data_IF_636588926382
#
_entry.id   IF_636588926382
#
_cell.length_a   1.000
_cell.length_b   1.000
_cell.length_c   1.000
_cell.angle_alpha   90.00
_cell.angle_beta   90.00
_cell.angle_gamma   90.00
#
_symmetry.space_group_name_H-M   'P 1'
#
loop_
_entity.id
_entity.type
_entity.pdbx_description
1 polymer ?
#
# COMPACT_ATOMS: atom_id res chain seq x y z
N UNK A 1 1.83 8.96 15.50
CA UNK A 1 2.92 9.45 14.63
C UNK A 1 2.09 9.50 13.51
N UNK A 2 1.02 8.96 12.96
CA UNK A 2 -0.06 9.08 11.44
C UNK A 2 -1.06 10.26 11.77
N UNK A 3 -1.46 10.31 12.82
CA UNK A 3 -2.36 11.42 13.51
C UNK A 3 -1.68 12.84 13.58
N UNK A 4 -0.69 12.83 13.27
CA UNK A 4 0.77 14.17 13.02
C UNK A 4 0.89 14.56 12.10
N UNK A 5 0.50 13.69 11.00
CA UNK A 5 1.48 13.42 9.66
C UNK A 5 0.76 14.09 8.03
N UNK A 6 1.20 15.28 7.59
CA UNK A 6 0.55 15.51 6.17
C UNK A 6 1.03 16.94 6.36
N UNK A 7 0.89 17.18 4.58
CA UNK A 7 0.75 18.75 4.50
C UNK A 7 0.80 19.76 5.39
N UNK A 8 -0.68 19.46 6.13
CA UNK A 8 -1.89 20.46 6.80
C UNK A 8 -1.35 20.43 8.24
N UNK A 9 -0.46 21.57 9.21
CA UNK A 9 0.15 21.45 9.87
C UNK A 9 -1.16 21.72 11.07
N UNK A 10 -2.46 22.64 10.45
CA UNK A 10 -3.49 22.41 11.84
C UNK A 10 -3.87 21.07 11.73
N UNK A 11 -3.72 20.41 10.88
CA UNK A 11 -4.29 19.32 11.18
C UNK A 11 -3.38 18.45 12.31
N UNK A 12 -2.14 18.47 11.89
CA UNK A 12 -1.11 18.02 12.36
C UNK A 12 -1.31 18.18 13.89
N UNK A 13 -1.32 19.73 14.42
CA UNK A 13 -1.77 19.11 15.76
C UNK A 13 -3.14 19.25 16.57
N UNK A 14 -3.83 19.05 15.73
CA UNK A 14 -5.31 18.78 15.86
C UNK A 14 -5.08 16.97 16.17
N UNK A 15 -4.25 16.48 15.76
CA UNK A 15 -3.68 14.71 16.11
C UNK A 15 -5.33 14.66 14.65
N UNK A 16 -5.35 15.66 13.85
CA UNK A 16 -5.91 14.63 12.70
C UNK A 16 -4.84 14.72 11.19
N UNK A 17 -3.95 14.70 11.02
CA UNK A 17 -2.91 14.77 10.05
C UNK A 17 -3.77 13.82 8.87
N UNK A 18 -3.77 14.23 7.49
CA UNK A 18 -3.57 13.24 6.72
C UNK A 18 -3.28 12.12 6.25
N UNK A 19 -2.23 11.63 6.58
CA UNK A 19 -1.76 10.43 7.23
C UNK A 19 -2.63 9.19 7.92
N UNK A 20 -3.33 9.83 9.13
CA UNK A 20 -4.38 9.57 9.80
C UNK A 20 -5.67 9.01 9.56
N UNK A 21 -6.49 10.36 8.86
CA UNK A 21 -7.53 10.55 7.30
C UNK A 21 -8.00 10.19 6.62
N UNK A 22 -6.75 9.63 5.82
CA UNK A 22 -6.45 9.06 5.01
C UNK A 22 -7.29 7.17 5.24
N UNK A 23 -7.14 6.65 6.23
CA UNK A 23 -7.13 5.53 6.94
C UNK A 23 -8.08 5.53 7.82
N UNK A 24 -8.73 6.71 8.69
CA UNK A 24 -9.69 6.56 9.64
C UNK A 24 -11.09 6.26 9.33
N UNK A 25 -11.43 6.20 8.18
CA UNK A 25 -13.05 6.07 8.31
C UNK A 25 -13.79 4.18 8.47
N UNK A 26 -14.81 4.30 9.11
CA UNK A 26 -15.48 3.36 9.43
C UNK A 26 -14.61 2.86 11.17
N UNK A 27 -13.68 3.81 11.71
CA UNK A 27 -13.32 3.16 12.73
C UNK A 27 -13.82 3.98 14.33
N UNK A 28 -14.32 3.05 15.29
CA UNK A 28 -13.78 3.98 16.26
C UNK A 28 -12.60 4.18 16.81
N UNK A 29 -12.34 5.12 17.60
CA UNK A 29 -11.05 5.15 18.23
C UNK A 29 -11.45 5.55 19.92
N UNK A 30 -10.20 4.84 20.67
CA UNK A 30 -10.00 4.53 22.42
C UNK A 30 -8.82 5.16 22.26
N UNK A 31 -8.52 5.71 23.66
CA UNK A 31 -7.63 5.81 24.19
C UNK A 31 -7.26 5.01 25.38
N UNK A 32 -6.22 4.33 25.25
CA UNK A 32 -5.97 3.72 26.72
C UNK A 32 -4.32 3.73 26.67
N UNK A 33 -4.12 3.99 28.25
CA UNK A 33 -2.70 4.06 28.24
C UNK A 33 -2.20 2.56 29.12
N UNK A 34 -1.59 1.90 27.96
CA UNK A 34 -1.16 0.55 28.47
C UNK A 34 -0.27 -0.03 28.81
N UNK A 35 0.29 1.00 29.72
CA UNK A 35 1.74 1.78 30.68
C UNK A 35 0.55 1.10 31.97
N UNK A 36 0.12 1.30 32.28
CA UNK A 36 -1.21 1.32 33.55
C UNK A 36 -1.88 -0.06 33.45
N UNK A 37 -1.54 -0.43 34.91
CA UNK A 37 -2.63 -2.22 35.01
C UNK A 37 -3.85 -2.11 34.53
N UNK A 38 -4.60 -0.36 34.51
CA UNK A 38 -6.23 -0.56 34.25
C UNK A 38 -6.43 -0.51 32.69
N UNK A 39 -5.64 0.04 32.14
CA UNK A 39 -5.29 0.43 30.55
C UNK A 39 -5.18 -1.18 29.76
N UNK A 40 -3.95 -2.36 30.24
CA UNK A 40 -3.92 -3.42 29.82
C UNK A 40 -5.30 -3.94 30.33
N UNK A 41 -5.63 -4.14 31.04
CA UNK A 41 -6.90 -4.95 31.49
C UNK A 41 -8.20 -4.42 30.76
N UNK A 42 -8.34 -2.96 30.38
CA UNK A 42 -9.60 -3.00 29.32
C UNK A 42 -8.83 -3.17 28.04
N UNK A 43 -7.68 -3.31 27.98
CA UNK A 43 -7.64 -4.03 26.02
C UNK A 43 -7.41 -5.56 26.27
N UNK A 44 -7.32 -6.50 27.68
CA UNK A 44 -7.64 -7.81 27.58
C UNK A 44 -9.04 -8.00 27.49
N UNK A 45 -10.07 -7.09 28.05
CA UNK A 45 -11.22 -7.35 28.05
C UNK A 45 -12.64 -6.98 27.00
N UNK A 46 -11.42 -6.14 26.01
CA UNK A 46 -11.86 -6.19 24.37
C UNK A 46 -11.56 -7.40 23.82
N UNK A 47 -10.24 -7.86 23.87
CA UNK A 47 -9.74 -9.32 23.16
C UNK A 47 -10.66 -10.24 23.44
N UNK A 48 -11.09 -10.63 24.88
CA UNK A 48 -11.77 -11.63 25.24
C UNK A 48 -13.42 -11.33 25.16
N UNK A 49 -13.98 -10.35 24.89
CA UNK A 49 -15.32 -10.03 24.46
C UNK A 49 -16.07 -9.69 23.30
N UNK A 50 -14.94 -9.14 23.04
CA UNK A 50 -14.96 -8.48 21.75
C UNK A 50 -14.64 -8.32 20.12
N UNK A 51 -13.22 -8.56 20.29
CA UNK A 51 -11.92 -9.06 19.38
C UNK A 51 -12.25 -10.06 18.72
N UNK A 52 -12.39 -10.40 17.13
CA UNK A 52 -12.19 -11.48 16.73
C UNK A 52 -10.51 -11.20 15.67
N UNK A 53 -9.94 -10.10 15.56
CA UNK A 53 -8.91 -9.92 15.25
C UNK A 53 -8.07 -8.87 16.29
N UNK A 54 -6.63 -9.24 16.12
CA UNK A 54 -6.13 -7.99 17.13
C UNK A 54 -4.68 -7.93 16.09
N UNK A 55 -4.71 -6.38 15.53
CA UNK A 55 -3.16 -6.18 14.87
C UNK A 55 -2.55 -5.13 15.68
N UNK A 56 -1.38 -5.28 15.55
CA UNK A 56 -0.40 -4.18 16.19
C UNK A 56 0.99 -4.18 15.41
N UNK A 57 1.23 -3.08 15.92
CA UNK A 57 2.88 -2.53 14.74
C UNK A 57 3.53 -2.35 16.00
N UNK A 58 3.64 -2.45 16.93
CA UNK A 58 4.76 -1.80 17.94
C UNK A 58 6.11 -2.44 17.43
N UNK A 59 7.42 -2.31 18.61
CA UNK A 59 8.38 -3.22 18.26
C UNK A 59 8.58 -4.22 18.62
N UNK A 60 9.35 -5.69 18.11
CA UNK A 60 9.18 -6.62 18.32
C UNK A 60 9.02 -6.69 20.05
N UNK A 61 8.23 -7.94 20.88
CA UNK A 61 8.27 -8.12 22.41
C UNK A 61 7.53 -6.91 22.99
N UNK A 62 7.30 -6.23 22.49
CA UNK A 62 6.68 -4.78 23.24
C UNK A 62 5.38 -5.14 23.72
N UNK A 63 4.63 -5.40 23.31
CA UNK A 63 3.37 -6.20 23.50
C UNK A 63 3.55 -7.17 24.47
N UNK A 64 4.66 -8.39 24.48
CA UNK A 64 4.99 -9.13 25.23
C UNK A 64 5.24 -9.13 26.28
N UNK A 65 6.48 -8.01 26.59
CA UNK A 65 6.62 -7.18 27.71
C UNK A 65 5.56 -6.65 28.78
N UNK A 66 4.54 -6.27 28.15
CA UNK A 66 3.12 -5.97 28.62
C UNK A 66 2.32 -6.83 28.98
N UNK A 67 2.48 -7.97 28.93
CA UNK A 67 1.65 -8.94 28.98
C UNK A 67 0.49 -9.83 28.32
N UNK A 68 -0.02 -9.06 26.79
CA UNK A 68 -0.42 -8.52 25.58
C UNK A 68 0.23 -9.17 24.65
N UNK A 69 1.20 -10.09 24.82
CA UNK A 69 1.81 -11.29 23.59
C UNK A 69 0.68 -12.06 23.49
N UNK A 70 0.67 -12.45 21.65
CA UNK A 70 -0.46 -14.05 21.60
C UNK A 70 -0.31 -14.88 22.35
N UNK A 71 0.30 -15.41 23.15
CA UNK A 71 -0.01 -16.62 24.35
C UNK A 71 -0.34 -16.12 25.10
N UNK A 72 -0.49 -14.74 25.75
CA UNK A 72 -1.31 -14.24 27.15
C UNK A 72 -2.58 -13.93 26.24
N UNK A 73 -3.00 -13.37 25.10
CA UNK A 73 -4.36 -13.41 24.49
C UNK A 73 -5.03 -14.76 23.98
N UNK A 74 -4.06 -15.12 23.93
CA UNK A 74 -5.51 -16.80 22.88
C UNK A 74 -5.60 -17.16 24.35
N UNK A 75 -5.20 -17.61 25.58
CA UNK A 75 -5.31 -18.04 26.79
C UNK A 75 -6.85 -17.25 26.74
N UNK A 76 -7.16 -15.40 26.48
CA UNK A 76 -8.34 -15.29 26.69
C UNK A 76 -8.96 -15.29 25.76
N UNK A 77 -9.00 -15.48 24.83
CA UNK A 77 -9.76 -15.92 23.52
C UNK A 77 -9.14 -16.52 22.78
N UNK A 78 -9.22 -18.26 22.76
CA UNK A 78 -8.60 -19.34 22.08
C UNK A 78 -8.73 -19.01 20.32
N UNK A 79 -10.37 -18.30 20.04
CA UNK A 79 -10.54 -18.18 18.52
C UNK A 79 -9.72 -16.50 18.01
N UNK A 80 -9.13 -15.92 18.77
CA UNK A 80 -8.42 -14.90 17.58
C UNK A 80 -6.81 -14.90 16.83
N UNK A 81 -7.19 -14.38 16.22
CA UNK A 81 -6.67 -14.14 14.85
C UNK A 81 -5.78 -12.67 15.49
N UNK A 82 -4.32 -12.70 15.95
CA UNK A 82 -3.28 -11.79 16.07
C UNK A 82 -2.51 -11.80 14.36
N UNK A 83 -2.69 -10.59 14.79
CA UNK A 83 -1.32 -10.32 13.69
C UNK A 83 -0.18 -8.83 14.04
N UNK A 84 0.95 -9.07 14.35
CA UNK A 84 2.35 -8.61 14.04
C UNK A 84 2.40 -7.72 13.09
N UNK A 85 2.59 -6.55 12.82
CA UNK A 85 3.17 -6.15 11.62
C UNK A 85 4.51 -5.51 11.89
N UNK A 86 5.63 -6.07 11.57
CA UNK A 86 6.87 -5.70 11.81
C UNK A 86 7.99 -4.92 10.71
N UNK A 87 8.79 -4.26 10.93
CA UNK A 87 9.59 -4.03 9.95
C UNK A 87 10.34 -5.33 9.33
N UNK A 88 11.15 -5.96 10.11
CA UNK A 88 11.86 -7.55 9.96
C UNK A 88 11.44 -8.67 10.74
N UNK A 89 10.04 -9.19 11.33
CA UNK A 89 9.14 -10.05 11.84
C UNK A 89 9.86 -10.03 12.61
N UNK A 90 9.18 -10.89 14.08
CA UNK A 90 9.20 -10.99 15.46
C UNK A 90 10.58 -11.72 15.41
N UNK A 91 11.58 -12.47 14.80
CA UNK A 91 12.31 -13.85 15.01
C UNK A 91 13.62 -12.98 13.72
N UNK A 92 14.92 -13.50 14.46
CA UNK A 92 15.66 -13.53 13.31
C UNK A 92 16.54 -12.67 13.47
N UNK A 93 17.90 -12.21 13.38
CA UNK A 93 19.06 -11.22 13.76
C UNK A 93 18.53 -10.02 13.76
N UNK A 94 18.04 -9.21 12.33
CA UNK A 94 17.23 -8.28 12.31
C UNK A 94 15.92 -7.62 12.91
N UNK A 95 15.28 -8.89 14.39
CA UNK A 95 13.87 -8.47 14.72
C UNK A 95 14.13 -7.14 15.63
N UNK A 96 14.92 -7.06 16.19
CA UNK A 96 15.50 -5.39 17.04
C UNK A 96 15.73 -4.36 16.41
N UNK A 97 15.83 -4.21 15.05
CA UNK A 97 15.78 -3.10 14.42
C UNK A 97 15.16 -2.46 13.70
N UNK A 98 14.34 -0.98 14.00
CA UNK A 98 13.51 -0.46 13.39
C UNK A 98 13.78 0.04 12.12
N UNK A 99 12.71 0.23 11.01
CA UNK A 99 12.77 0.69 9.91
C UNK A 99 11.25 0.96 9.13
N UNK A 100 11.11 2.50 8.55
CA UNK A 100 10.31 2.13 7.52
C UNK A 100 10.15 2.10 6.12
N UNK A 101 9.19 2.52 5.32
CA UNK A 101 8.86 1.85 4.03
C UNK A 101 10.14 2.26 3.16
N UNK A 102 10.82 3.43 3.51
CA UNK A 102 12.22 3.84 2.76
C UNK A 102 13.12 3.18 3.22
N UNK A 103 13.10 2.62 4.23
CA UNK A 103 14.02 2.08 4.95
C UNK A 103 14.21 0.59 4.66
N UNK A 104 13.15 0.09 4.31
CA UNK A 104 12.75 -1.41 3.74
C UNK A 104 12.97 -1.12 2.08
N UNK A 105 12.84 -0.44 1.45
CA UNK A 105 12.65 -0.28 0.41
C UNK A 105 14.75 -0.53 -0.27
N UNK A 106 15.20 0.98 0.79
CA UNK A 106 16.96 0.55 0.40
C UNK A 106 17.27 -0.53 1.09
N UNK A 107 17.13 -1.45 2.55
CA UNK A 107 17.37 -2.67 2.30
C UNK A 107 17.37 -3.78 1.54
N UNK A 108 16.02 -3.83 1.32
CA UNK A 108 15.65 -4.79 -0.28
C UNK A 108 16.14 -5.12 -1.36
N UNK A 109 16.98 -4.09 -1.67
CA UNK A 109 17.24 -3.75 -3.44
C UNK A 109 16.59 -2.96 -4.10
N UNK A 110 15.31 -2.79 -3.31
CA UNK A 110 14.44 -2.05 -4.55
C UNK A 110 14.71 -0.41 -4.84
N UNK A 111 15.59 0.13 -4.11
CA UNK A 111 16.09 1.74 -4.14
C UNK A 111 16.92 1.36 -5.24
N UNK A 112 18.05 0.42 -5.21
CA UNK A 112 19.28 0.00 -5.67
C UNK A 112 18.86 -0.61 -7.39
N UNK A 113 17.75 -0.83 -7.85
CA UNK A 113 17.61 -1.44 -8.90
C UNK A 113 16.35 -0.33 -9.34
N UNK A 114 16.40 1.13 -9.05
CA UNK A 114 15.26 2.12 -9.12
C UNK A 114 16.25 3.33 -9.78
N UNK A 115 16.02 3.91 -10.72
CA UNK A 115 16.48 4.61 -11.18
C UNK A 115 17.49 4.58 -12.32
N UNK A 116 18.69 5.50 -12.71
CA UNK A 116 19.33 5.50 -13.38
C UNK A 116 21.03 5.34 -13.13
N UNK A 117 21.66 5.37 -14.14
CA UNK A 117 23.11 5.45 -13.86
C UNK A 117 23.53 7.10 -13.46
N UNK A 118 23.16 7.14 -13.64
CA UNK A 118 23.09 9.40 -13.48
C UNK A 118 22.64 9.40 -12.11
N UNK A 119 21.30 9.27 -12.36
CA UNK A 119 20.73 9.71 -10.93
C UNK A 119 21.11 9.07 -9.70
N UNK A 120 22.09 7.28 -10.14
CA UNK A 120 21.82 6.90 -9.20
C UNK A 120 20.24 6.18 -8.34
N UNK A 121 20.90 5.69 -7.22
CA UNK A 121 19.98 4.77 -6.43
C UNK A 121 18.91 5.65 -6.06
N UNK A 122 17.66 5.66 -6.48
CA UNK A 122 15.91 6.34 -5.97
C UNK A 122 15.22 5.30 -5.26
N UNK A 123 14.67 6.10 -4.33
CA UNK A 123 13.05 5.43 -3.83
C UNK A 123 11.89 5.17 -4.75
N UNK A 124 11.35 4.82 -4.71
CA UNK A 124 9.93 5.41 -5.44
C UNK A 124 8.91 6.27 -4.52
N UNK A 125 8.48 7.32 -5.24
CA UNK A 125 8.00 8.27 -4.90
C UNK A 125 6.86 7.93 -3.76
N UNK A 126 5.87 6.79 -4.19
CA UNK A 126 4.85 6.60 -3.45
C UNK A 126 5.19 5.37 -2.09
N UNK A 127 4.98 5.53 -0.86
CA UNK A 127 5.25 4.13 0.22
C UNK A 127 4.38 3.06 -0.06
N UNK A 128 5.04 2.69 -1.60
CA UNK A 128 4.75 1.23 -1.44
C UNK A 128 4.51 -0.32 -1.04
N UNK A 129 5.84 -0.04 0.01
CA UNK A 129 6.07 -1.17 0.62
C UNK A 129 4.86 -1.25 1.98
N UNK A 130 4.48 -0.01 2.58
CA UNK A 130 3.77 0.08 3.99
C UNK A 130 2.48 0.03 3.43
N UNK A 131 2.19 0.27 2.04
CA UNK A 131 0.63 -0.10 1.52
C UNK A 131 0.50 -1.98 1.09
N UNK A 132 1.60 -2.39 0.34
CA UNK A 132 1.60 -3.64 0.18
C UNK A 132 2.07 -4.55 1.53
N UNK A 133 2.26 -4.06 2.64
CA UNK A 133 1.91 -4.77 3.37
C UNK A 133 0.69 -4.73 4.27
N UNK A 134 0.40 -3.58 4.46
CA UNK A 134 -1.35 -3.25 4.72
C UNK A 134 -2.06 -4.11 3.86
N UNK A 135 -2.28 -4.78 2.72
CA UNK A 135 -2.85 -5.25 1.74
C UNK A 135 -2.33 -6.90 2.07
N UNK A 136 -1.26 -7.19 2.22
CA UNK A 136 -1.07 -8.35 2.16
C UNK A 136 -1.41 -8.83 3.72
N UNK A 137 -1.12 -7.90 4.69
CA UNK A 137 -1.88 -8.24 6.36
C UNK A 137 -3.51 -8.23 5.97
N UNK A 138 -4.20 -7.82 5.00
CA UNK A 138 -6.15 -7.78 5.55
C UNK A 138 -5.56 -9.29 4.42
N UNK A 139 -4.98 -9.59 3.71
CA UNK A 139 -5.27 -11.26 3.15
C UNK A 139 -4.87 -12.41 3.79
N UNK A 140 -3.60 -11.95 4.51
CA UNK A 140 -3.06 -12.54 5.59
C UNK A 140 -4.39 -13.38 6.75
N UNK A 141 -4.99 -12.05 7.67
CA UNK A 141 -6.22 -12.09 7.99
C UNK A 141 -7.54 -12.29 7.72
N UNK A 142 -8.01 -12.68 6.60
CA UNK A 142 -8.93 -13.20 5.62
C UNK A 142 -8.82 -14.30 5.57
N UNK A 143 -7.63 -14.71 5.06
CA UNK A 143 -7.23 -16.39 5.16
C UNK A 143 -7.12 -17.14 6.46
N UNK A 144 -6.91 -16.43 7.76
CA UNK A 144 -6.95 -17.02 8.68
C UNK A 144 -8.64 -16.56 9.48
N UNK A 145 -9.32 -16.26 8.96
CA UNK A 145 -10.46 -16.08 9.64
C UNK A 145 -11.22 -17.24 8.89
N UNK A 146 -10.98 -17.41 7.41
CA UNK A 146 -11.83 -18.56 6.99
C UNK A 146 -11.30 -19.74 7.63
N UNK A 147 -10.27 -19.90 7.91
CA UNK A 147 -9.12 -20.86 8.57
C UNK A 147 -10.35 -21.81 9.78
N UNK A 148 -10.30 -20.12 10.56
CA UNK A 148 -11.23 -20.25 11.71
C UNK A 148 -12.26 -20.91 11.90
N UNK A 149 -13.16 -20.36 10.77
CA UNK A 149 -14.46 -20.87 10.32
C UNK A 149 -14.44 -22.41 10.28
N UNK A 150 -13.48 -22.91 9.98
CA UNK A 150 -13.62 -24.28 9.64
C UNK A 150 -12.68 -25.43 10.92
N UNK A 151 -12.16 -24.81 11.85
CA UNK A 151 -11.61 -25.35 12.63
C UNK A 151 -11.74 -24.85 14.37
N UNK A 152 -12.65 -23.56 14.46
CA UNK A 152 -12.93 -22.78 15.29
C UNK A 152 -11.46 -22.25 16.37
N UNK A 153 -9.89 -22.48 15.72
CA UNK A 153 -8.85 -22.10 15.99
C UNK A 153 -8.33 -20.76 15.88
N UNK A 154 -7.94 -19.51 16.50
CA UNK A 154 -7.20 -18.73 16.52
C UNK A 154 -6.08 -19.00 15.74
N UNK A 155 -5.34 -17.91 14.92
CA UNK A 155 -4.09 -17.40 14.22
C UNK A 155 -3.11 -16.84 14.84
N UNK A 156 -2.13 -17.22 15.26
CA UNK A 156 -0.95 -15.92 15.00
C UNK A 156 -0.59 -15.81 13.70
N UNK A 157 -0.49 -14.07 12.73
CA UNK A 157 0.00 -14.17 12.14
C UNK A 157 1.41 -12.61 12.51
N UNK A 158 2.75 -13.32 11.87
CA UNK A 158 3.75 -12.80 11.50
C UNK A 158 3.89 -12.16 10.56
N UNK A 159 4.07 -10.75 10.76
CA UNK A 159 3.70 -10.19 8.96
C UNK A 159 5.34 -9.15 9.15
N UNK A 160 6.27 -9.14 8.41
CA UNK A 160 7.34 -8.89 7.80
C UNK A 160 7.19 -7.80 6.62
N UNK A 161 7.76 -6.29 6.64
CA UNK A 161 7.86 -5.19 5.67
C UNK A 161 8.58 -5.67 4.57
N UNK A 162 10.35 -6.62 5.47
CA UNK A 162 10.61 -6.85 4.29
C UNK A 162 10.62 -8.28 3.72
N UNK A 163 10.09 -8.93 4.23
CA UNK A 163 9.35 -10.21 3.29
C UNK A 163 8.72 -9.97 2.45
N UNK A 164 7.57 -8.83 2.77
CA UNK A 164 6.80 -8.29 1.74
C UNK A 164 7.69 -7.58 0.26
N UNK A 165 8.77 -6.84 0.75
CA UNK A 165 9.68 -6.16 -0.37
C UNK A 165 10.57 -7.14 -0.99
N UNK A 166 10.67 -8.58 -0.71
CA UNK A 166 11.08 -9.47 -0.72
C UNK A 166 10.37 -10.22 -2.42
N UNK A 167 8.69 -10.43 -2.25
CA UNK A 167 7.68 -10.70 -2.47
C UNK A 167 7.66 -9.65 -3.80
N UNK A 168 7.27 -8.46 -3.83
CA UNK A 168 7.38 -7.26 -4.82
C UNK A 168 8.64 -7.63 -5.70
N UNK A 169 9.56 -8.35 -5.69
CA UNK A 169 10.70 -8.34 -6.66
C UNK A 169 11.11 -9.83 -6.69
N UNK A 170 9.82 -10.59 -6.85
CA UNK A 170 9.65 -11.65 -6.99
C UNK A 170 10.34 -12.37 -8.28
N UNK A 171 10.18 -11.96 -9.21
CA UNK A 171 10.77 -11.78 -10.83
C UNK A 171 12.77 -11.48 -11.05
N UNK A 172 12.65 -10.75 -10.27
CA UNK A 172 14.24 -10.51 -10.02
C UNK A 172 14.71 -11.16 -9.21
N UNK A 173 14.23 -10.94 -8.32
CA UNK A 173 14.57 -12.86 -7.16
C UNK A 173 15.17 -13.82 -7.96
N UNK A 174 14.13 -14.32 -8.42
CA UNK A 174 13.87 -15.65 -9.18
C UNK A 174 14.98 -15.49 -10.48
N UNK A 175 15.44 -14.55 -11.48
CA UNK A 175 15.98 -14.06 -12.16
C UNK A 175 17.73 -14.10 -11.89
N UNK A 176 17.70 -13.87 -10.40
CA UNK A 176 18.80 -13.16 -10.27
C UNK A 176 19.24 -15.27 -9.33
N UNK A 177 18.60 -15.72 -8.73
CA UNK A 177 19.22 -16.92 -7.89
C UNK A 177 19.50 -17.95 -9.25
N UNK A 178 18.82 -17.70 -10.53
CA UNK A 178 19.07 -18.56 -11.46
C UNK A 178 20.38 -18.07 -12.67
N UNK A 179 20.35 -17.11 -12.88
CA UNK A 179 21.31 -16.72 -13.82
C UNK A 179 22.12 -16.04 -13.45
N UNK A 180 22.63 -15.23 -12.15
CA UNK A 180 23.46 -14.23 -11.81
C UNK A 180 23.23 -12.99 -12.49
N UNK A 181 21.90 -12.95 -12.73
CA UNK A 181 21.55 -11.37 -13.56
C UNK A 181 21.17 -10.74 -11.90
N UNK A 182 22.20 -9.59 -11.99
CA UNK A 182 21.40 -8.38 -11.35
C UNK A 182 20.87 -7.50 -11.72
N UNK A 183 19.36 -6.67 -11.34
CA UNK A 183 18.41 -6.20 -12.01
C UNK A 183 19.23 -5.14 -12.23
N UNK A 184 19.33 -4.17 -13.62
CA UNK A 184 20.06 -2.68 -13.35
C UNK A 184 19.33 -1.59 -13.62
N UNK A 185 19.45 -0.38 -12.77
CA UNK A 185 18.81 0.56 -13.07
C UNK A 185 18.64 0.97 -14.46
N UNK A 186 17.71 0.90 -15.02
CA UNK A 186 17.48 1.39 -16.14
C UNK A 186 16.35 2.20 -16.26
N UNK A 187 16.06 3.27 -15.19
CA UNK A 187 15.41 4.04 -15.46
C UNK A 187 13.77 3.90 -16.51
N UNK A 188 13.28 4.56 -17.45
CA UNK A 188 11.95 4.28 -18.05
C UNK A 188 12.55 3.17 -19.51
N UNK A 189 14.07 2.88 -19.73
CA UNK A 189 14.20 2.19 -20.30
C UNK A 189 13.72 0.36 -20.36
N UNK A 190 13.49 -0.16 -21.38
CA UNK A 190 12.46 -1.57 -20.21
C UNK A 190 13.22 -2.16 -21.28
N UNK A 191 12.80 -3.57 -21.79
CA UNK A 191 13.63 -4.66 -22.88
C UNK A 191 13.43 -4.39 -23.68
N UNK A 192 12.35 -3.68 -24.32
CA UNK A 192 12.25 -3.21 -25.72
C UNK A 192 11.81 -1.59 -25.75
N UNK A 193 12.42 -1.26 -26.81
CA UNK A 193 11.94 0.25 -26.93
C UNK A 193 9.93 0.46 -27.00
N UNK A 194 9.45 -0.88 -27.68
CA UNK A 194 7.74 -0.86 -27.49
C UNK A 194 7.14 -0.71 -26.22
N UNK A 195 8.16 -0.66 -25.49
CA UNK A 195 7.58 -0.73 -23.98
C UNK A 195 8.23 -0.25 -23.01
N UNK A 196 9.16 0.87 -23.57
CA UNK A 196 9.77 2.00 -22.87
C UNK A 196 9.09 3.53 -22.67
N UNK A 197 9.30 4.24 -21.79
CA UNK A 197 9.10 5.88 -22.45
C UNK A 197 9.68 6.83 -22.67
N UNK A 198 9.25 7.70 -23.66
CA UNK A 198 9.91 8.38 -24.10
C UNK A 198 9.06 10.00 -24.23
N UNK A 199 10.15 11.05 -24.07
CA UNK A 199 9.65 12.30 -24.13
C UNK A 199 8.92 12.13 -25.39
N UNK A 200 7.74 13.45 -25.51
CA UNK A 200 6.98 13.32 -26.67
C UNK A 200 7.29 14.98 -27.21
N UNK A 201 6.74 15.10 -27.86
CA UNK A 201 6.42 16.86 -28.09
C UNK A 201 6.51 17.60 -27.10
N UNK A 202 5.23 17.10 -25.90
CA UNK A 202 4.84 17.68 -25.05
C UNK A 202 4.58 16.38 -24.21
N UNK A 203 5.11 16.44 -22.80
CA UNK A 203 4.86 15.08 -21.90
C UNK A 203 5.72 14.34 -22.65
N UNK A 204 5.41 13.28 -21.28
CA UNK A 204 6.02 12.02 -21.59
C UNK A 204 5.17 10.81 -21.60
N UNK A 205 5.59 10.20 -22.70
CA UNK A 205 4.36 8.91 -23.48
C UNK A 205 5.00 7.48 -22.86
N UNK A 206 4.33 6.59 -22.13
CA UNK A 206 4.81 5.22 -21.55
C UNK A 206 4.42 4.43 -23.00
N UNK A 207 4.98 3.88 -23.26
CA UNK A 207 4.78 2.37 -24.28
C UNK A 207 4.79 1.16 -23.42
N UNK A 208 3.74 0.22 -24.17
CA UNK A 208 3.60 -0.71 -23.09
C UNK A 208 3.38 -2.45 -24.24
N UNK A 209 4.00 -1.99 -25.54
CA UNK A 209 3.46 -3.22 -26.32
C UNK A 209 4.40 -4.31 -26.38
N UNK A 210 4.35 -5.12 -25.39
CA UNK A 210 5.27 -5.57 -24.92
C UNK A 210 5.31 -7.45 -25.37
N UNK A 211 4.00 -7.99 -26.47
CA UNK A 211 3.55 -9.30 -26.98
C UNK A 211 4.03 -8.71 -28.39
N UNK A 212 4.19 -9.95 -29.29
CA UNK A 212 4.55 -9.83 -30.49
C UNK A 212 3.10 -9.41 -31.20
N UNK A 213 1.96 -9.63 -31.21
CA UNK A 213 0.89 -8.85 -31.59
C UNK A 213 1.05 -7.54 -31.52
N UNK A 214 1.57 -7.10 -30.07
CA UNK A 214 1.46 -5.31 -30.04
C UNK A 214 2.51 -5.03 -30.39
N UNK A 215 3.67 -5.75 -30.45
CA UNK A 215 5.03 -4.99 -31.01
C UNK A 215 4.52 -4.63 -32.73
N UNK A 216 4.42 -6.20 -33.36
CA UNK A 216 3.58 -5.68 -34.38
C UNK A 216 2.96 -4.32 -34.80
N UNK A 217 1.48 -4.49 -34.34
CA UNK A 217 0.99 -2.90 -34.42
C UNK A 217 1.69 -1.88 -34.19
N UNK A 218 2.63 -1.53 -33.18
CA UNK A 218 3.13 -0.51 -32.86
C UNK A 218 3.72 0.28 -34.04
N UNK A 219 5.01 -1.52 -34.20
CA UNK A 219 5.76 -0.39 -35.49
C UNK A 219 5.29 -0.45 -36.85
N UNK A 220 4.05 -0.94 -37.30
CA UNK A 220 3.15 -0.18 -38.28
C UNK A 220 2.07 1.04 -38.38
N UNK A 221 2.20 0.99 -37.06
CA UNK A 221 1.43 2.17 -36.29
C UNK A 221 2.02 3.45 -36.36
N UNK A 222 3.51 3.56 -36.32
CA UNK A 222 4.67 4.47 -36.46
C UNK A 222 5.31 4.18 -37.84
N UNK A 223 5.09 3.07 -38.71
CA UNK A 223 5.46 3.37 -39.79
C UNK A 223 6.78 2.89 -40.17
N UNK A 224 7.42 1.80 -39.81
CA UNK A 224 8.44 0.70 -39.18
C UNK A 224 7.79 -0.55 -39.84
N UNK A 225 7.43 -0.41 -40.81
CA UNK A 225 6.88 -2.04 -41.15
C UNK A 225 7.83 -3.48 -41.19
N UNK A 226 9.25 -2.85 -41.18
CA UNK A 226 10.34 -3.68 -41.07
C UNK A 226 10.25 -4.48 -39.72
N UNK A 227 10.34 -3.46 -38.78
CA UNK A 227 10.39 -4.10 -37.26
C UNK A 227 9.31 -4.88 -37.08
N UNK A 228 7.93 -4.15 -37.39
CA UNK A 228 6.65 -5.06 -37.19
C UNK A 228 6.97 -6.28 -37.68
N UNK A 229 7.74 -6.93 -38.81
CA UNK A 229 8.01 -8.18 -38.76
C UNK A 229 8.44 -9.09 -38.03
N UNK A 230 9.43 -8.18 -36.99
CA UNK A 230 10.55 -9.15 -36.12
C UNK A 230 9.55 -10.26 -34.91
N UNK A 231 8.84 -10.84 -34.88
CA UNK A 231 8.22 -11.55 -34.12
C UNK A 231 8.94 -12.30 -32.99
N UNK A 232 10.37 -12.91 -32.66
CA UNK A 232 10.66 -13.26 -31.64
C UNK A 232 11.55 -12.45 -30.89
N UNK A 233 11.69 -12.76 -29.76
CA UNK A 233 12.35 -11.77 -28.55
C UNK A 233 13.57 -11.87 -29.19
N UNK A 234 14.41 -12.80 -29.51
CA UNK A 234 15.92 -12.18 -29.96
C UNK A 234 16.29 -11.44 -30.94
N UNK A 235 15.33 -11.73 -32.18
CA UNK A 235 15.20 -10.47 -33.13
C UNK A 235 14.89 -9.15 -32.94
N UNK A 236 14.27 -9.25 -31.70
CA UNK A 236 13.62 -7.53 -31.32
C UNK A 236 14.60 -7.08 -30.38
N UNK A 237 15.27 -7.75 -29.49
CA UNK A 237 16.54 -7.57 -28.69
C UNK A 237 17.97 -7.06 -29.64
N UNK A 238 17.88 -7.81 -30.60
CA UNK A 238 18.99 -7.30 -31.63
C UNK A 238 19.49 -5.75 -31.80
N UNK A 239 18.30 -5.54 -32.23
CA UNK A 239 18.36 -3.96 -32.59
C UNK A 239 18.08 -3.05 -31.28
N UNK A 240 18.09 -3.42 -30.40
CA UNK A 240 17.03 -2.64 -29.13
C UNK A 240 17.36 -1.60 -29.23
N UNK A 241 19.46 -1.16 -29.20
CA UNK A 241 19.50 0.52 -28.99
C UNK A 241 18.98 1.14 -29.96
N UNK A 242 19.10 0.74 -31.04
CA UNK A 242 19.09 1.23 -32.26
C UNK A 242 17.49 2.14 -32.27
N UNK A 243 16.40 0.82 -32.13
CA UNK A 243 15.20 0.97 -32.00
C UNK A 243 14.84 1.94 -31.09
N UNK A 244 15.65 2.22 -29.92
CA UNK A 244 15.65 3.17 -28.82
C UNK A 244 15.42 4.65 -29.25
N UNK A 245 16.92 5.11 -30.03
CA UNK A 245 16.63 5.75 -30.69
C UNK A 245 15.88 6.36 -31.76
N UNK A 246 15.39 5.24 -32.83
CA UNK A 246 14.20 5.99 -33.50
C UNK A 246 12.78 5.91 -33.39
N UNK A 247 12.60 5.28 -32.36
CA UNK A 247 11.48 5.17 -31.19
C UNK A 247 11.40 6.87 -30.49
N UNK A 248 12.34 6.77 -30.05
CA UNK A 248 12.70 8.31 -29.21
C UNK A 248 12.11 9.79 -30.13
N UNK A 249 13.10 9.82 -31.23
CA UNK A 249 12.63 10.70 -32.44
C UNK A 249 11.38 10.45 -33.15
N UNK A 250 10.68 9.56 -33.64
CA UNK A 250 9.06 9.18 -33.62
C UNK A 250 8.44 9.85 -32.56
N UNK A 251 8.43 9.87 -31.49
CA UNK A 251 7.76 10.10 -30.33
C UNK A 251 7.62 11.42 -30.12
N UNK A 252 8.25 12.58 -30.32
CA UNK A 252 8.87 14.08 -30.72
C UNK A 252 7.67 14.20 -31.71
N UNK A 253 7.18 13.54 -32.42
CA UNK A 253 6.73 13.99 -33.78
C UNK A 253 4.76 14.67 -33.40
N UNK A 254 4.66 13.99 -31.75
CA UNK A 254 3.18 14.77 -31.68
C UNK A 254 3.51 14.53 -30.38
N UNK A 255 2.24 15.18 -29.31
CA UNK A 255 1.95 15.15 -28.29
C UNK A 255 1.59 13.91 -27.72
N UNK A 256 2.20 13.84 -26.28
CA UNK A 256 1.66 12.43 -25.24
C UNK A 256 0.10 11.98 -25.26
N UNK A 257 -0.57 12.76 -25.43
CA UNK A 257 -2.01 13.04 -25.54
C UNK A 257 -2.39 12.43 -26.77
N UNK A 258 -1.89 13.42 -27.91
CA UNK A 258 -2.07 12.28 -29.17
C UNK A 258 -1.57 11.52 -29.84
N UNK A 259 -0.38 10.88 -29.29
CA UNK A 259 0.01 9.33 -29.31
C UNK A 259 -0.51 8.66 -28.12
N UNK A 260 -1.25 9.06 -27.21
CA UNK A 260 -1.94 7.80 -26.51
C UNK A 260 -3.30 7.46 -27.23
N UNK A 261 -3.95 9.05 -27.66
CA UNK A 261 -5.71 8.48 -28.60
C UNK A 261 -4.89 7.36 -29.51
N UNK A 262 -3.81 7.91 -30.45
CA UNK A 262 -4.00 7.69 -31.57
C UNK A 262 -2.97 5.80 -31.25
N UNK A 263 -2.58 5.53 -30.45
CA UNK A 263 -1.94 4.26 -30.32
C UNK A 263 -3.26 3.43 -29.75
N UNK A 264 -4.06 3.62 -28.78
CA UNK A 264 -5.29 3.12 -28.04
C UNK A 264 -6.25 2.92 -29.32
N UNK A 265 -6.44 3.81 -29.87
CA UNK A 265 -7.40 3.61 -31.40
C UNK A 265 -6.97 2.15 -32.40
N UNK A 266 -5.25 1.67 -32.16
CA UNK A 266 -4.97 0.58 -32.82
C UNK A 266 -4.73 -0.62 -32.17
N UNK A 267 -5.15 -0.69 -30.66
CA UNK A 267 -5.07 -1.40 -30.08
C UNK A 267 -3.77 -2.13 -29.55
N UNK A 268 -2.91 -0.62 -29.61
CA UNK A 268 -1.78 -0.66 -29.00
C UNK A 268 -1.62 -0.27 -27.49
N UNK A 269 -1.13 -0.47 -26.87
CA UNK A 269 -0.91 0.03 -25.14
C UNK A 269 -0.09 0.86 -25.00
N UNK A 270 -0.20 2.47 -24.81
CA UNK A 270 0.18 3.50 -24.63
C UNK A 270 -0.06 4.20 -23.68
N UNK A 271 0.18 5.30 -22.74
CA UNK A 271 -0.45 6.20 -21.78
C UNK A 271 0.56 7.47 -21.27
N UNK A 272 0.23 8.48 -21.58
CA UNK A 272 0.53 9.52 -21.15
C UNK A 272 1.18 9.19 -19.32
N UNK A 273 1.96 9.86 -19.26
CA UNK A 273 2.31 9.71 -18.12
C UNK A 273 1.55 11.18 -17.36
N UNK A 274 0.49 10.69 -16.03
CA UNK A 274 0.13 11.89 -15.56
C UNK A 274 0.36 12.18 -14.48
N UNK A 275 0.40 13.90 -13.76
CA UNK A 275 0.41 14.44 -12.43
C UNK A 275 -0.65 13.70 -11.86
N UNK A 276 -0.76 13.69 -10.33
CA UNK A 276 -1.63 13.22 -9.76
C UNK A 276 -3.01 13.95 -9.88
N UNK A 277 -2.99 15.34 -9.60
CA UNK A 277 -4.27 16.21 -9.93
C UNK A 277 -4.86 15.78 -11.45
N UNK A 278 -3.86 15.28 -12.50
CA UNK A 278 -4.54 14.60 -14.00
C UNK A 278 -5.27 13.61 -13.14
N UNK A 279 -4.70 12.35 -12.91
CA UNK A 279 -5.45 11.55 -12.88
C UNK A 279 -6.54 11.08 -11.65
N UNK A 280 -6.91 12.04 -10.91
CA UNK A 280 -7.64 12.33 -9.90
C UNK A 280 -8.64 12.83 -10.86
N UNK A 281 -8.60 13.82 -11.43
CA UNK A 281 -9.63 14.52 -12.82
C UNK A 281 -10.61 13.16 -13.50
N UNK A 282 -9.55 12.31 -14.02
CA UNK A 282 -9.83 11.17 -14.66
C UNK A 282 -11.29 10.63 -14.85
N UNK A 283 -12.45 10.66 -15.48
CA UNK A 283 -13.97 10.08 -15.80
C UNK A 283 -13.67 8.57 -15.06
N UNK A 284 -12.66 8.05 -15.58
CA UNK A 284 -12.61 6.59 -15.07
C UNK A 284 -12.50 6.36 -13.68
N UNK A 285 -11.68 6.94 -13.22
CA UNK A 285 -11.46 6.69 -11.67
C UNK A 285 -12.94 7.02 -10.45
N UNK A 286 -13.72 8.14 -11.42
CA UNK A 286 -15.32 8.55 -10.84
C UNK A 286 -16.18 7.15 -10.69
N UNK A 287 -15.85 7.16 -12.34
CA UNK A 287 -16.62 5.84 -12.52
C UNK A 287 -16.72 4.30 -11.98
N UNK A 288 -15.19 4.33 -11.09
CA UNK A 288 -14.74 3.05 -10.49
C UNK A 288 -15.56 2.95 -9.25
N UNK A 289 -15.88 4.85 -8.39
CA UNK A 289 -16.25 5.15 -7.21
C UNK A 289 -15.09 4.50 -6.09
N UNK A 290 -13.68 4.92 -6.46
CA UNK A 290 -12.75 3.95 -5.68
C UNK A 290 -12.54 5.20 -4.62
N UNK A 291 -13.07 6.42 -4.57
CA UNK A 291 -12.95 7.62 -3.65
C UNK A 291 -14.27 7.67 -3.13
N UNK A 292 -14.06 7.97 -1.87
CA UNK A 292 -15.48 8.60 -0.77
C UNK A 292 -15.39 10.17 -0.21
N UNK A 293 -16.07 10.61 -0.72
CA UNK A 293 -16.32 12.24 -0.15
C UNK A 293 -16.88 12.07 1.03
N UNK A 294 -16.38 12.82 2.72
CA UNK A 294 -17.09 12.79 3.90
C UNK A 294 -17.38 14.63 3.43
N UNK A 295 -18.58 15.00 3.52
CA UNK A 295 -19.48 16.46 3.73
C UNK A 295 -18.64 17.37 4.47
N UNK A 296 -18.52 16.11 6.21
CA UNK A 296 -18.18 16.89 7.45
C UNK A 296 -17.24 15.67 7.84
N UNK A 297 -16.05 16.14 8.42
CA UNK A 297 -15.71 14.87 9.42
C UNK A 297 -15.02 16.36 10.76
N UNK A 298 -15.41 15.69 12.27
CA UNK A 298 -14.97 16.20 13.45
C UNK A 298 -13.60 16.71 13.46
N UNK A 299 -13.64 18.30 13.34
CA UNK A 299 -12.44 18.84 13.52
C UNK A 299 -11.21 19.21 12.57
N UNK A 300 -12.34 18.89 11.29
CA UNK A 300 -12.04 19.25 9.62
C UNK A 300 -12.64 20.23 9.39
N UNK A 301 -12.16 21.65 8.92
CA UNK A 301 -12.53 22.29 8.55
C UNK A 301 -13.90 22.65 7.15
N UNK A 302 -12.42 21.55 6.07
CA UNK A 302 -13.41 21.21 4.68
C UNK A 302 -13.51 19.57 4.70
N UNK A 303 -14.52 19.41 3.22
CA UNK A 303 -14.47 18.09 3.12
C UNK A 303 -13.83 17.52 2.68
N UNK A 304 -13.59 16.04 3.23
CA UNK A 304 -12.12 15.60 3.27
C UNK A 304 -12.73 14.25 2.28
N UNK A 305 -11.94 14.25 1.03
CA UNK A 305 -11.99 13.07 0.27
C UNK A 305 -10.59 12.27 0.56
N UNK A 306 -11.34 10.55 0.62
CA UNK A 306 -10.33 9.29 0.64
C UNK A 306 -10.44 8.16 -0.24
N UNK A 307 -9.23 7.51 -0.19
CA UNK A 307 -9.76 5.97 -1.06
C UNK A 307 -10.45 5.58 -0.08
N UNK A 308 -11.34 4.48 -1.05
CA UNK A 308 -12.21 3.44 -0.26
C UNK A 308 -11.51 2.33 -0.91
N UNK A 309 -11.63 1.49 -1.75
CA UNK A 309 -11.27 -0.09 -2.04
C UNK A 309 -10.61 -0.30 -3.30
N UNK A 310 -9.89 -0.89 -4.02
CA UNK A 310 -9.68 -1.01 -5.55
C UNK A 310 -10.21 -1.91 -5.93
N UNK A 311 -11.93 -2.80 -5.69
CA UNK A 311 -12.58 -3.93 -5.81
C UNK A 311 -14.15 -2.95 -5.47
N UNK A 312 -14.75 -3.92 -6.29
CA UNK A 312 -16.32 -3.71 -5.75
C UNK A 312 -16.97 -5.34 -6.06
N UNK A 313 -18.12 -5.51 -5.11
CA UNK A 313 -18.61 -6.78 -4.94
C UNK A 313 -19.92 -6.69 -6.17
N UNK A 314 -20.71 -7.50 -6.34
CA UNK A 314 -22.16 -8.14 -7.06
C UNK A 314 -22.91 -7.27 -5.91
N UNK A 315 -22.60 -7.82 -4.44
CA UNK A 315 -23.59 -7.45 -3.24
C UNK A 315 -22.15 -7.47 -2.16
N UNK A 316 -23.22 -6.43 -1.47
CA UNK A 316 -22.60 -5.74 -0.21
C UNK A 316 -21.31 -5.18 -0.39
N UNK A 317 -20.90 -4.59 -1.67
CA UNK A 317 -19.41 -3.87 -1.44
C UNK A 317 -18.96 -2.89 -0.72
N UNK A 318 -17.69 -2.36 -0.84
CA UNK A 318 -16.90 -1.96 0.32
C UNK A 318 -17.63 -0.28 0.71
N UNK A 319 -18.04 0.40 1.98
CA UNK A 319 -18.62 1.73 2.00
C UNK A 319 -18.10 2.06 3.16
N UNK A 320 -18.24 3.11 3.19
CA UNK A 320 -17.72 4.43 4.20
C UNK A 320 -19.17 4.85 4.65
N UNK A 321 -19.60 4.31 6.39
CA UNK A 321 -20.38 5.12 6.42
C UNK A 321 -20.14 5.99 7.71
N UNK A 322 -18.87 5.91 8.43
CA UNK A 322 -18.56 7.14 9.76
C UNK A 322 -17.54 7.72 9.32
N UNK A 323 -17.12 8.90 9.65
CA UNK A 323 -16.21 9.61 9.34
C UNK A 323 -14.67 9.39 10.09
N UNK A 324 -13.77 9.74 10.00
CA UNK A 324 -12.54 9.39 11.01
C UNK A 324 -12.78 10.04 11.86
N UNK A 325 -12.64 9.38 13.73
CA UNK A 325 -13.13 9.56 14.61
C UNK A 325 -11.55 10.27 15.33
N UNK A 326 -12.16 11.45 16.02
CA UNK A 326 -10.63 12.14 17.18
C UNK A 326 -10.21 11.04 18.41
N UNK A 327 -9.47 11.44 18.80
CA UNK A 327 -8.58 10.26 19.64
C UNK A 327 -9.51 10.36 21.32
N UNK A 328 -9.78 8.99 21.24
CA UNK A 328 -10.57 8.61 22.65
C UNK A 328 -11.99 8.79 22.58
N UNK A 329 -12.74 9.60 20.91
CA UNK A 329 -14.01 9.78 20.72
C UNK A 329 -15.48 8.78 21.45
N UNK A 330 -14.63 7.35 21.35
CA UNK A 330 -15.73 6.84 21.37
C UNK A 330 -15.25 6.02 22.53
N UNK A 331 -14.15 6.16 23.74
CA UNK A 331 -13.92 5.42 24.76
C UNK A 331 -14.77 4.96 25.62
N UNK A 332 -15.68 5.85 26.21
CA UNK A 332 -16.92 5.24 27.15
C UNK A 332 -17.50 4.30 26.16
N UNK A 333 -18.11 4.54 24.94
CA UNK A 333 -19.29 3.71 24.68
C UNK A 333 -18.55 2.34 24.27
N UNK A 334 -17.43 1.91 23.74
CA UNK A 334 -16.31 0.94 23.69
C UNK A 334 -16.36 0.29 24.69
N UNK A 335 -15.88 0.73 26.03
CA UNK A 335 -15.72 -0.03 27.18
C UNK A 335 -17.12 0.05 27.93
N UNK A 336 -18.33 0.69 27.98
CA UNK A 336 -19.64 -0.15 27.97
C UNK A 336 -19.92 -1.32 27.43
N UNK A 337 -19.79 -1.54 26.20
CA UNK A 337 -19.84 -2.23 25.45
C UNK A 337 -19.34 -4.00 25.43
N UNK A 338 -18.44 -3.73 26.30
CA UNK A 338 -17.60 -4.95 26.97
C UNK A 338 -17.44 -5.04 28.53
N UNK A 339 -18.86 -3.86 29.02
CA UNK A 339 -19.16 -4.07 30.11
C UNK A 339 -18.40 -3.43 31.59
N UNK A 340 -17.79 -2.86 31.20
CA UNK A 340 -17.45 -1.15 32.31
C UNK A 340 -18.93 -1.04 32.50
N UNK A 341 -18.77 -0.30 33.77
CA UNK A 341 -19.88 0.83 34.05
C UNK A 341 -19.40 2.20 33.94
N UNK A 342 -20.71 3.30 33.71
CA UNK A 342 -19.82 4.53 34.23
C UNK A 342 -19.22 5.00 35.05
N UNK A 343 -19.11 4.35 36.48
CA UNK A 343 -18.24 4.48 37.81
C UNK A 343 -17.09 3.89 37.28
N UNK A 344 -16.83 2.47 36.94
CA UNK A 344 -15.64 2.26 36.63
C UNK A 344 -14.93 3.05 35.35
N UNK A 345 -15.77 3.52 34.32
CA UNK A 345 -14.55 4.35 33.03
C UNK A 345 -14.59 5.37 33.98
N UNK A 346 -15.29 5.98 34.86
CA UNK A 346 -14.96 7.32 35.67
C UNK A 346 -13.49 7.17 36.38
N UNK A 347 -12.83 5.91 36.97
CA UNK A 347 -12.21 5.64 37.62
C UNK A 347 -10.92 5.31 37.25
N UNK A 348 -11.17 4.80 35.81
CA UNK A 348 -10.16 4.49 35.07
C UNK A 348 -9.54 5.75 34.40
N UNK A 349 -10.42 6.68 33.82
CA UNK A 349 -9.93 8.31 33.56
C UNK A 349 -9.42 8.70 34.89
N UNK A 350 -9.88 8.92 36.04
CA UNK A 350 -9.13 9.74 37.49
C UNK A 350 -7.77 9.05 37.58
N UNK A 351 -7.21 7.35 37.04
CA UNK A 351 -5.74 6.74 37.25
C UNK A 351 -5.62 7.19 36.23
N UNK A 352 -5.79 7.31 35.21
CA UNK A 352 -5.06 7.89 33.62
C UNK A 352 -5.22 6.79 32.54
N UNK A 353 -5.66 5.67 33.03
CA UNK A 353 -5.64 4.71 32.05
C UNK A 353 -6.28 4.63 30.77
N UNK A 354 -7.39 5.55 30.92
CA UNK A 354 -8.33 6.27 29.85
C UNK A 354 -8.02 7.49 29.38
N UNK A 355 -7.94 8.33 28.60
CA UNK A 355 -8.28 9.58 27.84
C UNK A 355 -9.91 9.22 27.43
#
# INVERSE_FOLDING_TARGET
QSRESGADHALNRAMMGTGFLTQGSNKRAIALNLKTAGGREALKRLVARWADVLVENYRPGAFTALGLGYEDLARLNPTLVYASMTAFGQKGPRATQTAYDHAIQATSGITASTGTETSGPIKAGAPMVDYATGTMGAFAISAALFQRLRTGQGQYIDLAMFDVAMILQGSHITDYLHSGHHPRRAGNVMRFASTSAFPAKEGLIQLAASNARQHRRFYEAIGDPEEARRASLAERHERHAEKLTAVGEKMKEKTADEWETYLQSRHVPATRVRELREALADPHLQSRRVLHRHETVPGVDKPLTVPLAAFSFAHDGPSIERPPARVGEHTDEVLMAVGYTGEQIAALRRSGAVA
#
